data_IF_802554458221
#
_entry.id   IF_802554458221
#
_cell.length_a   1.000
_cell.length_b   1.000
_cell.length_c   1.000
_cell.angle_alpha   90.00
_cell.angle_beta   90.00
_cell.angle_gamma   90.00
#
_symmetry.space_group_name_H-M   'P 1'
#
loop_
_entity.id
_entity.type
_entity.pdbx_description
1 polymer ?
#
# COMPACT_ATOMS: atom_id res chain seq x y z
N UNK A 1 54.50 -18.89 -7.02
CA UNK A 1 53.66 -20.14 -6.65
C UNK A 1 52.87 -19.28 -5.77
N UNK A 2 52.15 -18.61 -5.75
CA UNK A 2 50.67 -17.62 -5.21
C UNK A 2 50.31 -18.67 -4.44
N UNK A 3 50.14 -19.47 -3.16
CA UNK A 3 49.20 -19.85 -2.18
C UNK A 3 47.83 -19.42 -2.36
N UNK A 4 47.41 -19.35 -2.76
CA UNK A 4 45.92 -19.14 -2.62
C UNK A 4 44.98 -20.04 -2.48
N UNK A 5 44.64 -20.19 -1.42
CA UNK A 5 43.62 -20.50 -0.37
C UNK A 5 42.53 -21.53 -0.98
N UNK A 6 42.97 -22.17 -1.64
CA UNK A 6 42.07 -23.84 -1.91
C UNK A 6 41.55 -24.37 -0.86
N UNK A 7 42.12 -24.17 0.31
CA UNK A 7 41.22 -24.78 1.58
C UNK A 7 40.20 -23.92 2.12
N UNK A 8 40.22 -22.50 1.85
CA UNK A 8 38.80 -21.92 1.83
C UNK A 8 37.51 -22.85 1.24
N UNK A 9 37.47 -23.56 0.55
CA UNK A 9 36.60 -23.83 -0.30
C UNK A 9 36.36 -25.63 0.25
N UNK A 10 36.41 -25.87 1.22
CA UNK A 10 35.94 -27.61 1.86
C UNK A 10 35.76 -26.96 3.29
N UNK A 11 35.32 -25.87 3.47
CA UNK A 11 34.62 -25.64 5.38
C UNK A 11 33.25 -25.88 4.77
N UNK A 12 33.05 -27.36 5.44
CA UNK A 12 31.81 -28.06 5.66
C UNK A 12 31.19 -27.21 6.74
N UNK A 13 29.96 -26.77 6.24
CA UNK A 13 29.02 -26.04 6.78
C UNK A 13 29.39 -24.74 5.88
N UNK A 14 30.22 -24.28 5.33
CA UNK A 14 29.66 -23.15 4.44
C UNK A 14 28.29 -22.76 4.11
N UNK A 15 28.05 -21.59 4.03
CA UNK A 15 26.80 -21.21 3.60
C UNK A 15 26.71 -21.21 1.95
N UNK A 16 27.57 -21.57 1.53
CA UNK A 16 27.32 -21.55 -0.23
C UNK A 16 27.05 -22.09 -1.00
N UNK A 17 26.06 -21.41 -1.85
CA UNK A 17 25.25 -21.78 -2.63
C UNK A 17 25.52 -23.68 -3.41
N UNK A 18 26.57 -23.45 -3.67
CA UNK A 18 26.74 -24.71 -4.20
C UNK A 18 26.70 -26.23 -2.93
N UNK A 19 26.71 -25.58 -2.10
CA UNK A 19 26.62 -26.99 -1.00
C UNK A 19 25.20 -27.65 -0.94
N UNK A 20 25.07 -29.02 -0.70
CA UNK A 20 24.06 -29.57 -1.44
C UNK A 20 22.97 -28.84 -0.26
N UNK A 21 21.93 -28.99 -0.70
CA UNK A 21 20.73 -28.31 0.19
C UNK A 21 20.49 -26.56 0.25
N UNK A 22 21.95 -25.95 -0.21
CA UNK A 22 22.02 -24.33 0.44
C UNK A 22 20.51 -23.71 -0.82
N UNK A 23 21.01 -24.26 -2.00
CA UNK A 23 20.14 -23.99 -3.00
C UNK A 23 18.32 -23.86 -2.70
N UNK A 24 17.70 -24.29 -1.46
CA UNK A 24 16.59 -23.89 -0.87
C UNK A 24 16.36 -22.86 -0.31
N UNK A 25 17.69 -22.01 -0.11
CA UNK A 25 17.47 -20.44 0.28
C UNK A 25 16.80 -19.51 -0.85
N UNK A 26 17.05 -19.81 -2.23
CA UNK A 26 16.36 -19.63 -3.11
C UNK A 26 15.01 -19.93 -3.59
N UNK A 27 14.61 -21.17 -3.40
CA UNK A 27 13.53 -21.72 -3.40
C UNK A 27 12.39 -20.96 -2.90
N UNK A 28 13.31 -21.13 -1.42
CA UNK A 28 12.34 -20.22 -0.62
C UNK A 28 11.54 -19.00 -0.70
N UNK A 29 12.43 -18.00 -0.76
CA UNK A 29 12.49 -16.80 -1.04
C UNK A 29 11.33 -16.48 -2.83
N UNK A 30 10.84 -17.34 -3.52
CA UNK A 30 9.88 -17.45 -4.48
C UNK A 30 8.26 -17.67 -2.94
N UNK A 31 8.05 -18.76 -2.62
CA UNK A 31 7.19 -18.85 -1.56
C UNK A 31 6.80 -17.42 -0.85
N UNK A 32 8.02 -17.41 0.35
CA UNK A 32 8.00 -15.51 0.75
C UNK A 32 7.90 -14.86 -0.19
N UNK A 33 7.70 -14.60 -1.55
CA UNK A 33 7.44 -13.61 -2.36
C UNK A 33 6.00 -13.29 -2.66
N UNK A 34 5.35 -14.77 -3.02
CA UNK A 34 3.98 -14.83 -2.43
C UNK A 34 3.55 -14.16 -1.54
N UNK A 35 3.61 -14.90 -0.42
CA UNK A 35 2.68 -14.17 0.83
C UNK A 35 3.26 -12.55 0.90
N UNK A 36 4.45 -12.00 1.08
CA UNK A 36 5.10 -10.54 1.04
C UNK A 36 3.91 -10.22 -0.28
N UNK A 37 3.24 -10.56 -1.41
CA UNK A 37 2.50 -9.59 -2.25
C UNK A 37 1.13 -9.81 -1.42
N UNK A 38 0.75 -10.94 -0.73
CA UNK A 38 -0.21 -10.76 -0.20
C UNK A 38 -0.32 -9.69 1.11
N UNK A 39 0.84 -9.64 1.69
CA UNK A 39 0.63 -8.65 2.57
C UNK A 39 0.68 -7.50 1.96
N UNK A 40 1.73 -7.00 0.84
CA UNK A 40 1.29 -5.67 0.51
C UNK A 40 -0.04 -5.32 -0.02
N UNK A 41 -0.97 -6.43 -0.67
CA UNK A 41 -2.12 -5.67 -0.74
C UNK A 41 -3.10 -5.36 0.24
N UNK A 42 -3.04 -6.22 1.58
CA UNK A 42 -3.80 -5.70 2.46
C UNK A 42 -2.98 -4.78 3.39
N UNK A 43 -2.15 -4.00 3.36
CA UNK A 43 -1.10 -3.09 3.64
C UNK A 43 -2.12 -1.82 2.94
N UNK A 44 -2.35 -1.56 1.61
CA UNK A 44 -2.67 -0.83 0.48
C UNK A 44 -4.28 -1.08 0.49
N UNK A 45 -5.20 -1.89 1.19
CA UNK A 45 -6.24 -2.17 1.33
C UNK A 45 -6.67 -1.10 2.51
N UNK A 46 -5.47 -1.12 3.82
CA UNK A 46 -5.94 -0.65 5.25
C UNK A 46 -5.79 0.71 4.95
N UNK A 47 -4.88 1.14 4.18
CA UNK A 47 -4.68 2.56 3.58
C UNK A 47 -5.65 2.94 2.76
N UNK A 48 -6.30 2.74 1.73
CA UNK A 48 -7.45 2.62 1.23
C UNK A 48 -8.80 3.19 2.22
N UNK A 49 -8.77 2.08 3.11
CA UNK A 49 -10.14 2.34 4.16
C UNK A 49 -9.79 3.64 4.84
N UNK A 50 -8.23 4.06 5.94
CA UNK A 50 -8.16 5.27 6.08
C UNK A 50 -8.66 6.50 5.72
N UNK A 51 -8.66 6.35 4.01
CA UNK A 51 -8.74 7.94 2.95
C UNK A 51 -10.14 8.11 3.04
N UNK A 52 -10.86 6.71 2.74
CA UNK A 52 -12.22 6.80 2.94
C UNK A 52 -13.01 7.03 4.01
N UNK A 53 -12.45 6.83 5.16
CA UNK A 53 -12.73 6.97 6.06
C UNK A 53 -13.00 8.55 6.77
N UNK A 54 -11.51 9.14 6.52
CA UNK A 54 -11.18 10.57 6.41
C UNK A 54 -12.16 11.26 5.78
N UNK A 55 -12.38 10.68 4.12
CA UNK A 55 -13.30 11.73 3.32
C UNK A 55 -15.26 12.07 3.67
N UNK A 56 -15.27 10.74 4.35
CA UNK A 56 -16.75 10.50 4.97
C UNK A 56 -16.71 11.61 6.06
N UNK A 57 -15.56 11.40 7.22
CA UNK A 57 -15.80 12.57 8.20
C UNK A 57 -15.42 13.81 8.12
N UNK A 58 -14.72 13.92 6.69
CA UNK A 58 -14.85 15.89 6.48
C UNK A 58 -16.18 15.91 5.34
N UNK A 59 -16.64 15.18 5.02
CA UNK A 59 -18.48 15.60 3.97
C UNK A 59 -19.37 15.90 5.44
N UNK A 60 -19.39 14.99 6.20
CA UNK A 60 -20.48 14.84 7.27
C UNK A 60 -20.24 16.09 8.46
N UNK A 61 -19.00 16.34 8.42
CA UNK A 61 -18.64 17.97 9.27
C UNK A 61 -18.71 19.28 8.41
N UNK A 62 -18.60 19.05 7.27
CA UNK A 62 -19.01 20.14 6.08
C UNK A 62 -20.10 20.82 5.96
N UNK A 63 -20.84 19.37 5.96
CA UNK A 63 -22.86 19.33 6.21
C UNK A 63 -23.69 19.61 7.15
N UNK A 64 -22.68 19.41 8.13
CA UNK A 64 -23.11 19.89 9.26
C UNK A 64 -23.28 20.97 9.60
N UNK A 65 -21.97 21.36 9.61
CA UNK A 65 -21.52 23.29 9.77
C UNK A 65 -22.46 24.06 8.72
N UNK A 66 -22.68 23.58 7.39
CA UNK A 66 -23.03 24.71 6.25
C UNK A 66 -24.68 24.60 6.60
N UNK A 67 -25.35 23.81 7.20
CA UNK A 67 -26.51 23.60 7.99
C UNK A 67 -26.79 24.79 9.21
N UNK A 68 -25.85 24.59 9.93
CA UNK A 68 -26.04 25.69 10.85
C UNK A 68 -25.62 27.53 11.06
N UNK A 69 -24.77 27.63 9.56
CA UNK A 69 -24.01 28.59 9.08
C UNK A 69 -25.44 29.37 8.33
N UNK A 70 -26.02 28.38 7.84
CA UNK A 70 -27.37 28.71 6.86
C UNK A 70 -28.51 29.83 7.81
N UNK A 71 -28.37 28.88 9.06
CA UNK A 71 -29.50 28.93 9.96
C UNK A 71 -29.39 30.57 10.96
N UNK A 72 -27.79 30.40 11.16
CA UNK A 72 -27.37 31.65 11.86
C UNK A 72 -26.93 32.89 11.71
N UNK A 73 -26.29 33.14 10.71
CA UNK A 73 -25.10 33.29 10.36
C UNK A 73 -25.27 34.05 8.50
N UNK A 74 -25.71 35.72 9.04
CA UNK A 74 -25.84 36.49 7.59
C UNK A 74 -24.26 37.27 7.25
N UNK A 75 -23.87 37.94 8.18
CA UNK A 75 -22.65 38.66 7.31
C UNK A 75 -20.91 38.40 7.05
N UNK A 76 -21.14 37.10 8.21
CA UNK A 76 -19.77 36.86 7.93
C UNK A 76 -19.65 34.81 6.97
N UNK A 77 -20.99 34.40 6.89
CA UNK A 77 -21.03 33.47 6.68
C UNK A 77 -20.73 32.81 5.43
N UNK A 78 -19.79 33.92 4.38
CA UNK A 78 -19.65 33.93 3.15
C UNK A 78 -18.04 33.39 3.47
N UNK A 79 -17.37 34.17 4.65
CA UNK A 79 -15.77 33.30 4.89
C UNK A 79 -16.04 31.92 5.43
N UNK A 80 -16.94 31.30 6.29
CA UNK A 80 -17.07 30.01 6.91
C UNK A 80 -17.87 29.07 5.58
N UNK A 81 -18.48 29.79 5.19
CA UNK A 81 -18.57 28.63 3.87
C UNK A 81 -17.52 28.25 3.07
N UNK A 82 -16.54 29.09 2.86
CA UNK A 82 -15.12 29.36 2.19
C UNK A 82 -14.18 27.71 2.73
N UNK A 83 -14.48 27.95 4.06
CA UNK A 83 -13.52 26.72 4.97
C UNK A 83 -14.23 25.24 4.55
N UNK A 84 -15.94 25.29 4.63
CA UNK A 84 -16.39 23.92 4.06
C UNK A 84 -16.18 23.64 2.76
N UNK A 85 -16.41 24.98 1.49
CA UNK A 85 -15.76 24.02 0.30
C UNK A 85 -14.68 23.75 0.14
N UNK A 86 -13.52 24.06 0.89
CA UNK A 86 -12.22 23.33 1.15
C UNK A 86 -12.42 21.88 1.37
N UNK A 87 -13.00 21.70 2.94
CA UNK A 87 -13.16 20.52 2.85
C UNK A 87 -13.47 19.42 2.19
N UNK A 88 -14.91 20.04 1.62
CA UNK A 88 -15.71 19.12 0.57
C UNK A 88 -14.86 18.71 -0.99
N UNK A 89 -13.88 19.89 -1.08
CA UNK A 89 -12.47 19.51 -2.20
C UNK A 89 -11.46 18.86 -1.75
N UNK A 90 -11.22 19.14 -0.43
CA UNK A 90 -10.21 17.73 0.27
C UNK A 90 -10.81 16.30 0.59
N UNK A 91 -12.13 16.32 1.01
CA UNK A 91 -12.96 15.17 0.45
C UNK A 91 -13.04 14.19 -0.67
N UNK A 92 -13.10 15.02 -1.76
CA UNK A 92 -12.78 14.26 -3.19
C UNK A 92 -11.48 14.27 -3.31
N UNK A 93 -10.55 14.92 -3.38
CA UNK A 93 -9.35 14.26 -3.19
C UNK A 93 -8.77 13.30 -2.40
N UNK A 94 -9.67 12.57 -0.75
CA UNK A 94 -8.98 11.86 -0.32
C UNK A 94 -10.02 10.54 -0.88
N UNK A 95 -10.84 10.47 -1.67
CA UNK A 95 -11.91 9.23 -2.39
C UNK A 95 -10.90 9.31 -3.82
N UNK A 96 -10.34 9.95 -4.53
CA UNK A 96 -9.75 10.09 -5.52
C UNK A 96 -8.34 9.11 -4.91
N UNK A 97 -7.73 9.24 -4.01
CA UNK A 97 -7.02 8.73 -3.55
C UNK A 97 -6.84 7.05 -3.22
N UNK A 98 -8.23 7.05 -2.30
CA UNK A 98 -8.70 5.98 -2.45
C UNK A 98 -8.91 5.08 -3.25
N UNK A 99 -9.50 5.39 -4.70
CA UNK A 99 -9.59 4.70 -5.64
C UNK A 99 -8.25 4.47 -6.18
N UNK A 100 -7.67 5.26 -6.70
CA UNK A 100 -6.43 5.35 -6.94
C UNK A 100 -5.71 3.89 -6.33
N UNK A 101 -5.87 3.96 -4.57
CA UNK A 101 -5.00 2.66 -4.06
C UNK A 101 -5.76 1.38 -4.57
N UNK A 102 -6.88 1.32 -4.43
CA UNK A 102 -7.77 0.36 -4.59
C UNK A 102 -7.47 -0.08 -6.12
N UNK A 103 -6.98 0.56 -7.32
CA UNK A 103 -6.86 0.21 -9.11
C UNK A 103 -5.51 -0.34 -8.85
N UNK A 104 -4.38 0.23 -7.86
CA UNK A 104 -3.03 -0.54 -8.27
C UNK A 104 -3.48 -2.25 -7.58
N UNK A 105 -4.55 -2.40 -6.38
CA UNK A 105 -4.49 -4.10 -5.87
C UNK A 105 -5.50 -4.60 -7.27
N UNK A 106 -6.11 -4.14 -7.87
CA UNK A 106 -7.08 -4.89 -8.75
C UNK A 106 -6.17 -5.18 -9.90
N UNK A 107 -5.83 -3.94 -10.24
CA UNK A 107 -4.60 -4.56 -11.84
C UNK A 107 -3.47 -5.02 -11.38
N UNK A 108 -2.80 -5.10 -10.65
CA UNK A 108 -1.52 -5.78 -10.45
C UNK A 108 -1.70 -7.07 -9.83
N UNK A 109 -2.73 -7.38 -8.88
CA UNK A 109 -3.00 -9.17 -8.62
C UNK A 109 -3.60 -9.46 -9.58
N UNK A 110 -3.70 -8.93 -10.60
CA UNK A 110 -3.98 -10.16 -11.68
C UNK A 110 -2.54 -10.15 -12.60
N UNK A 111 -1.57 -9.24 -12.69
CA UNK A 111 -0.51 -9.95 -13.14
C UNK A 111 0.70 -10.33 -12.50
N UNK A 112 0.64 -10.72 -10.75
CA UNK A 112 1.68 -11.20 -10.29
C UNK A 112 1.09 -12.70 -9.73
N UNK A 113 0.03 -12.78 -9.87
CA UNK A 113 -0.69 -13.91 -9.60
C UNK A 113 -0.35 -14.82 -11.19
N UNK A 114 -0.53 -14.93 -12.05
CA UNK A 114 -0.26 -14.62 -13.65
C UNK A 114 1.48 -15.43 -13.10
N UNK A 115 2.28 -14.58 -12.76
CA UNK A 115 3.40 -15.23 -13.49
C UNK A 115 4.26 -15.91 -12.48
N UNK A 116 3.14 -16.18 -10.98
CA UNK A 116 4.32 -17.24 -10.62
C UNK A 116 3.00 -18.61 -10.50
N UNK A 117 1.76 -18.53 -11.25
CA UNK A 117 1.38 -19.72 -11.69
C UNK A 117 1.94 -20.07 -13.02
N UNK A 118 2.55 -19.19 -13.91
CA UNK A 118 3.04 -19.82 -15.17
C UNK A 118 4.76 -20.10 -15.13
N UNK A 119 4.91 -20.81 -13.77
CA UNK A 119 6.23 -21.31 -13.42
C UNK A 119 6.29 -22.22 -12.25
N UNK A 120 4.90 -22.91 -12.25
CA UNK A 120 4.86 -24.31 -11.42
C UNK A 120 4.20 -25.35 -12.38
#
# INVERSE_FOLDING_TARGET
MSHHSDDALLIVGSDSFWEPGNYKRTTKRIEDSFRLCGDLILLIQERSEIEKTYAKSLRNWSKKWNEIIEKNMATEAASWKSVLIEADRRCDMHLRLKTSLNDVVTHKSSSGRKIVSINL
#
